data_IF_529788077194
#
_entry.id   IF_529788077194
#
_cell.length_a   1.000
_cell.length_b   1.000
_cell.length_c   1.000
_cell.angle_alpha   90.00
_cell.angle_beta   90.00
_cell.angle_gamma   90.00
#
_symmetry.space_group_name_H-M   'P 1'
#
loop_
_entity.id
_entity.type
_entity.pdbx_description
1 polymer ?
#
# COMPACT_ATOMS: atom_id res chain seq x y z
N UNK A 1 29.67 4.66 -2.24
CA UNK A 1 28.22 5.26 -2.21
C UNK A 1 27.11 3.78 -2.69
N UNK A 2 26.02 3.43 -1.42
CA UNK A 2 25.22 2.34 -1.65
C UNK A 2 24.31 2.39 -2.48
N UNK A 3 24.75 1.78 -3.66
CA UNK A 3 23.80 1.51 -4.47
C UNK A 3 21.95 0.93 -4.22
N UNK A 4 21.05 1.92 -4.05
CA UNK A 4 19.52 1.75 -3.60
C UNK A 4 19.30 0.16 -3.92
N UNK A 5 18.75 -0.20 -3.68
CA UNK A 5 17.60 -1.34 -4.36
C UNK A 5 16.73 -0.96 -5.11
N UNK A 6 17.12 -0.09 -6.19
CA UNK A 6 15.48 -0.02 -7.46
C UNK A 6 15.04 -1.89 -7.92
N UNK A 7 13.37 -1.70 -7.63
CA UNK A 7 12.97 -2.86 -8.00
C UNK A 7 12.90 -3.00 -9.68
N UNK A 8 13.32 -3.70 -10.07
CA UNK A 8 13.16 -4.02 -11.69
C UNK A 8 12.01 -3.89 -12.34
N UNK A 9 11.65 -3.40 -13.21
CA UNK A 9 10.48 -2.82 -14.10
C UNK A 9 10.37 -4.07 -14.90
N UNK A 10 9.43 -4.84 -14.16
CA UNK A 10 8.75 -6.30 -15.12
C UNK A 10 8.02 -5.82 -15.79
N UNK A 11 8.34 -6.10 -17.42
CA UNK A 11 7.64 -5.69 -18.78
C UNK A 11 6.37 -5.96 -19.07
N UNK A 12 5.40 -6.55 -18.43
CA UNK A 12 4.46 -7.58 -18.43
C UNK A 12 3.22 -6.85 -18.01
N UNK A 13 3.44 -5.37 -17.37
CA UNK A 13 2.02 -4.85 -17.02
C UNK A 13 1.42 -3.45 -17.68
N UNK A 14 0.70 -3.21 -18.35
CA UNK A 14 0.29 -2.01 -18.58
C UNK A 14 0.57 -0.61 -17.66
N UNK A 15 1.20 0.20 -18.14
CA UNK A 15 1.58 1.15 -17.60
C UNK A 15 0.41 2.17 -16.64
N UNK A 16 0.08 1.65 -15.89
CA UNK A 16 -1.17 2.29 -15.02
C UNK A 16 -0.25 3.52 -14.33
N UNK A 17 -0.77 4.67 -14.29
CA UNK A 17 -0.37 5.90 -13.73
C UNK A 17 -0.14 5.33 -11.76
N UNK A 18 0.97 4.97 -11.60
CA UNK A 18 0.77 4.65 -10.36
C UNK A 18 2.56 4.81 -9.72
N UNK A 19 2.42 5.29 -8.33
CA UNK A 19 3.70 5.59 -7.89
C UNK A 19 3.68 4.70 -6.74
N UNK A 20 5.00 4.21 -5.97
CA UNK A 20 5.26 3.77 -4.93
C UNK A 20 5.01 4.48 -3.85
N UNK A 21 4.44 4.15 -2.71
CA UNK A 21 4.45 4.82 -1.72
C UNK A 21 5.25 4.21 -0.49
N UNK A 22 6.78 5.11 -0.56
CA UNK A 22 7.41 4.11 0.16
C UNK A 22 7.75 5.19 1.72
N UNK A 23 7.09 4.41 2.51
CA UNK A 23 7.17 4.66 3.62
C UNK A 23 7.41 3.72 4.83
N UNK A 24 7.95 3.79 6.10
CA UNK A 24 8.08 2.64 7.25
C UNK A 24 7.08 2.58 8.06
N UNK A 25 6.25 1.64 8.61
CA UNK A 25 5.17 1.53 9.67
C UNK A 25 5.25 0.92 10.46
N UNK A 26 5.41 0.80 11.59
CA UNK A 26 5.20 0.26 12.55
C UNK A 26 4.51 -1.38 12.70
N UNK A 27 5.40 -1.90 13.62
CA UNK A 27 4.54 -3.92 13.50
C UNK A 27 3.30 -4.04 13.66
N UNK A 28 2.71 -2.88 14.26
CA UNK A 28 1.44 -3.28 14.94
C UNK A 28 0.80 -2.83 13.52
N UNK A 29 0.71 -1.69 13.13
CA UNK A 29 -0.02 -1.34 12.00
C UNK A 29 -0.05 -2.11 10.81
N UNK A 30 1.16 -2.30 10.60
CA UNK A 30 0.94 -3.84 9.22
C UNK A 30 0.30 -4.96 9.53
N UNK A 31 0.41 -5.70 10.82
CA UNK A 31 -0.35 -6.88 11.43
C UNK A 31 -1.93 -6.13 11.08
N UNK A 32 -2.05 -5.22 11.36
CA UNK A 32 -3.70 -4.98 11.39
C UNK A 32 -3.92 -4.68 9.76
N UNK A 33 -3.39 -4.10 9.62
CA UNK A 33 -3.55 -4.18 7.73
C UNK A 33 -3.52 -5.67 7.19
N UNK A 34 -2.66 -6.73 7.54
CA UNK A 34 -2.73 -7.75 6.64
C UNK A 34 -3.96 -8.43 7.06
N UNK A 35 -4.40 -8.26 8.79
CA UNK A 35 -5.78 -9.04 9.43
C UNK A 35 -6.92 -8.29 8.41
N UNK A 36 -7.06 -7.22 8.25
CA UNK A 36 -8.22 -6.56 7.38
C UNK A 36 -8.26 -6.77 6.05
N UNK A 37 -7.07 -7.64 5.00
CA UNK A 37 -6.70 -7.52 4.35
C UNK A 37 -7.05 -9.38 4.38
N UNK A 38 -6.92 -10.34 5.03
CA UNK A 38 -7.73 -11.47 5.30
C UNK A 38 -8.98 -11.18 5.23
N UNK A 39 -9.31 -10.77 6.52
CA UNK A 39 -10.86 -10.56 6.67
C UNK A 39 -11.87 -10.60 5.40
N UNK A 40 -11.36 -9.82 4.65
CA UNK A 40 -11.55 -9.31 3.10
C UNK A 40 -11.67 -9.62 2.10
N UNK A 41 -10.44 -11.19 2.04
CA UNK A 41 -10.27 -11.49 1.15
C UNK A 41 -9.56 -10.75 0.21
N UNK A 42 -8.86 -9.77 0.41
CA UNK A 42 -8.18 -8.72 -0.62
C UNK A 42 -6.68 -9.42 -0.35
N UNK A 43 -6.33 -8.78 -1.62
CA UNK A 43 -4.20 -8.39 -1.32
C UNK A 43 -3.98 -7.27 -0.61
N UNK A 44 -2.78 -7.28 0.34
CA UNK A 44 -2.27 -6.61 0.85
C UNK A 44 -2.39 -5.12 0.24
N UNK A 45 -1.69 -5.13 -1.12
CA UNK A 45 -1.97 -4.02 -1.96
C UNK A 45 -2.81 -3.33 -1.80
N UNK A 46 -4.06 -4.13 -1.99
CA UNK A 46 -5.45 -3.75 -1.73
C UNK A 46 -5.73 -2.74 -0.71
N UNK A 47 -5.62 -3.65 0.23
CA UNK A 47 -5.92 -3.42 1.40
C UNK A 47 -5.47 -2.06 1.96
N UNK A 48 -4.55 -1.75 1.53
CA UNK A 48 -3.75 -0.28 1.54
C UNK A 48 -4.55 0.54 1.11
N UNK A 49 -4.77 0.39 0.01
CA UNK A 49 -5.71 1.34 -1.23
C UNK A 49 -7.25 1.59 -0.73
N UNK A 50 -7.68 0.63 -0.23
CA UNK A 50 -8.77 1.19 0.92
C UNK A 50 -9.36 1.73 1.42
N UNK A 51 -8.12 1.50 2.52
CA UNK A 51 -7.56 1.82 3.71
C UNK A 51 -7.40 3.52 3.68
N UNK A 52 -6.69 3.81 2.95
CA UNK A 52 -5.90 4.68 2.76
C UNK A 52 -7.34 5.62 1.80
N UNK A 53 -8.09 5.41 1.33
CA UNK A 53 -9.30 6.03 0.94
C UNK A 53 -10.25 6.52 2.38
N UNK A 54 -10.76 5.47 2.75
CA UNK A 54 -11.24 5.32 4.05
C UNK A 54 -10.52 6.85 4.79
N UNK A 55 -9.72 6.41 4.88
CA UNK A 55 -8.67 7.52 5.78
C UNK A 55 -8.91 8.79 5.35
N UNK A 56 -8.68 9.27 4.03
CA UNK A 56 -8.70 10.54 3.67
C UNK A 56 -10.02 10.92 3.62
N UNK A 57 -10.87 10.12 3.17
CA UNK A 57 -12.36 10.48 3.17
C UNK A 57 -13.18 11.18 4.59
N UNK A 58 -12.25 10.12 5.93
CA UNK A 58 -12.65 10.51 7.09
C UNK A 58 -12.15 11.75 7.56
N UNK A 59 -10.70 11.96 6.87
CA UNK A 59 -9.86 13.31 7.14
C UNK A 59 -10.99 14.82 6.85
N UNK A 60 -11.63 14.49 5.62
CA UNK A 60 -12.18 15.83 4.65
C UNK A 60 -13.63 16.08 5.61
N UNK A 61 -14.22 15.32 6.26
CA UNK A 61 -15.72 15.02 7.37
C UNK A 61 -15.10 16.33 8.06
N UNK A 62 -14.04 16.50 8.30
CA UNK A 62 -13.46 16.64 9.90
C UNK A 62 -13.02 18.59 9.59
#
# INVERSE_FOLDING_TARGET
MSTLNKPKKKMGRPPVESEQLRSRAEMPLVRAVDAWAEKNGVTRAEAIRRLLQIGLDASKKS
#
